data_IF_473944725522
#
_entry.id   IF_473944725522
#
_cell.length_a   1.000
_cell.length_b   1.000
_cell.length_c   1.000
_cell.angle_alpha   90.00
_cell.angle_beta   90.00
_cell.angle_gamma   90.00
#
_symmetry.space_group_name_H-M   'P 1'
#
loop_
_entity.id
_entity.type
_entity.pdbx_description
1 polymer ?
#
# COMPACT_ATOMS: atom_id res chain seq x y z
N UNK A 1 -11.83 5.39 -2.10
CA UNK A 1 -12.35 4.27 -1.29
C UNK A 1 -12.99 3.50 -1.92
N UNK A 2 -12.54 1.92 -1.61
CA UNK A 2 -13.18 0.63 -3.01
C UNK A 2 -14.50 0.54 -2.34
N UNK A 3 -15.14 0.56 -1.33
CA UNK A 3 -16.44 0.46 -1.33
C UNK A 3 -17.29 1.12 -0.32
N UNK A 4 -17.36 2.44 0.20
CA UNK A 4 -18.02 2.98 0.57
C UNK A 4 -18.57 3.09 2.04
N UNK A 5 -18.18 1.68 2.75
CA UNK A 5 -18.59 1.09 3.57
C UNK A 5 -17.88 1.54 4.82
N UNK A 6 -16.29 2.81 4.93
CA UNK A 6 -15.78 2.95 5.80
C UNK A 6 -16.32 4.06 6.81
N UNK A 7 -16.58 3.44 8.20
CA UNK A 7 -16.56 4.11 9.23
C UNK A 7 -15.00 4.74 9.66
N UNK A 8 -15.20 5.16 10.49
CA UNK A 8 -13.81 5.46 11.18
C UNK A 8 -12.90 4.71 12.61
N UNK A 9 -13.32 3.18 11.59
CA UNK A 9 -13.08 2.13 12.40
C UNK A 9 -12.25 1.09 11.30
N UNK A 10 -12.37 1.52 9.99
CA UNK A 10 -12.11 0.82 9.20
C UNK A 10 -10.69 0.87 8.88
N UNK A 11 -9.96 -0.64 8.85
CA UNK A 11 -8.29 -0.60 8.51
C UNK A 11 -8.16 -0.36 6.94
N UNK A 12 -7.23 1.32 7.01
CA UNK A 12 -6.94 0.88 5.44
C UNK A 12 -5.57 0.85 5.08
N UNK A 13 -5.71 -0.14 4.25
CA UNK A 13 -4.73 -0.64 3.47
C UNK A 13 -4.19 0.51 2.32
N UNK A 14 -2.73 0.71 2.31
CA UNK A 14 -2.22 1.41 1.25
C UNK A 14 -0.49 0.95 0.80
N UNK A 15 -1.21 0.64 -0.14
CA UNK A 15 0.09 0.48 -1.04
C UNK A 15 0.51 1.33 -1.85
N UNK A 16 1.76 1.64 -1.53
CA UNK A 16 3.03 2.32 -1.94
C UNK A 16 3.94 1.45 -3.37
N UNK A 17 3.85 1.95 -4.20
CA UNK A 17 5.00 1.59 -5.05
C UNK A 17 6.44 2.52 -5.50
N UNK A 18 7.40 1.82 -5.16
CA UNK A 18 8.58 3.32 -4.84
C UNK A 18 9.60 2.49 -5.14
N UNK A 19 10.91 2.80 -5.97
CA UNK A 19 12.22 2.97 -5.59
C UNK A 19 12.89 3.21 -4.25
N UNK A 20 13.58 1.97 -3.26
CA UNK A 20 14.26 2.45 -2.17
C UNK A 20 14.68 1.43 -1.98
N UNK A 21 16.51 1.82 -1.79
CA UNK A 21 17.17 0.97 -0.98
C UNK A 21 17.14 0.59 0.60
N UNK A 22 15.78 0.87 1.21
CA UNK A 22 15.81 0.65 2.90
C UNK A 22 15.02 -0.94 2.82
N UNK A 23 15.82 -1.91 3.95
CA UNK A 23 15.10 -2.92 4.33
C UNK A 23 13.07 -2.65 4.71
N UNK A 24 12.62 -3.92 4.24
CA UNK A 24 11.35 -3.72 4.01
C UNK A 24 10.62 -3.15 5.23
N UNK A 25 10.97 -3.41 6.67
CA UNK A 25 10.35 -2.81 7.90
C UNK A 25 10.93 -1.36 7.84
N UNK A 26 11.74 -0.83 7.29
CA UNK A 26 12.57 0.40 7.69
C UNK A 26 11.70 1.87 6.19
N UNK A 27 10.80 1.11 5.27
CA UNK A 27 10.82 2.05 4.42
C UNK A 27 9.46 2.67 4.66
N UNK A 28 8.50 2.42 5.70
CA UNK A 28 7.38 2.97 6.35
C UNK A 28 8.19 4.81 6.69
N UNK A 29 9.11 4.58 7.35
CA UNK A 29 9.51 5.89 7.96
C UNK A 29 10.03 7.04 6.86
N UNK A 30 10.11 6.61 5.89
CA UNK A 30 9.97 7.99 4.56
C UNK A 30 8.18 8.39 4.14
N UNK A 31 7.29 7.68 4.89
CA UNK A 31 6.35 7.80 4.79
C UNK A 31 5.46 8.10 6.24
N UNK A 32 6.15 7.97 7.30
CA UNK A 32 5.41 8.19 8.61
C UNK A 32 4.48 9.52 8.64
N UNK A 33 4.33 10.52 7.88
CA UNK A 33 3.60 11.27 7.70
C UNK A 33 2.39 11.22 7.62
N UNK A 34 2.42 10.30 7.14
CA UNK A 34 0.97 8.97 6.46
C UNK A 34 -0.12 8.92 8.02
N UNK A 35 0.73 8.89 8.86
CA UNK A 35 -0.01 8.48 10.74
C UNK A 35 -0.30 9.39 10.93
N UNK A 36 -0.35 10.82 10.60
CA UNK A 36 -0.95 12.06 11.15
C UNK A 36 -2.04 12.33 10.82
N UNK A 37 -2.34 11.98 9.39
CA UNK A 37 -3.22 12.04 8.76
C UNK A 37 -4.63 10.94 8.95
N UNK A 38 -3.75 9.65 9.16
CA UNK A 38 -4.91 8.61 8.75
C UNK A 38 -4.09 7.49 10.28
N UNK A 39 -4.69 7.41 11.46
CA UNK A 39 -3.24 6.81 12.42
C UNK A 39 -3.75 5.18 11.99
N UNK A 40 -4.81 4.94 11.94
CA UNK A 40 -4.70 3.37 11.57
C UNK A 40 -5.09 2.89 9.36
N UNK A 41 -3.46 3.27 9.32
CA UNK A 41 -3.43 3.00 8.00
C UNK A 41 -1.96 2.00 8.30
N UNK A 42 -1.93 0.77 7.63
CA UNK A 42 -1.27 -0.43 7.11
C UNK A 42 -0.54 0.14 6.15
N UNK A 43 0.78 0.21 6.13
CA UNK A 43 1.29 1.03 4.75
C UNK A 43 2.40 -0.32 4.36
N UNK A 44 2.06 -0.53 2.62
CA UNK A 44 2.93 -2.14 2.18
C UNK A 44 3.60 -1.15 1.24
N UNK A 45 4.61 -0.69 1.42
CA UNK A 45 5.24 -0.23 0.48
C UNK A 45 6.60 -1.35 0.05
N UNK A 46 6.54 -1.44 -1.47
CA UNK A 46 6.99 -2.08 -2.45
C UNK A 46 7.42 -1.26 -3.95
N UNK A 47 9.19 -2.11 -3.88
CA UNK A 47 9.15 -1.98 -4.76
C UNK A 47 8.89 -2.08 -6.53
N UNK A 48 9.07 -1.54 -7.65
CA UNK A 48 8.56 -1.59 -8.48
C UNK A 48 8.77 -3.69 -9.37
N UNK A 49 10.20 -4.11 -8.76
CA UNK A 49 10.65 -5.43 -9.14
C UNK A 49 9.85 -6.17 -8.14
N UNK A 50 9.35 -5.78 -6.96
CA UNK A 50 8.99 -6.78 -5.75
C UNK A 50 7.36 -6.94 -6.09
N UNK A 51 6.72 -5.57 -6.74
CA UNK A 51 5.35 -5.58 -7.32
C UNK A 51 5.53 -7.03 -8.55
N UNK A 52 5.78 -6.70 -9.21
CA UNK A 52 6.05 -7.39 -10.73
C UNK A 52 6.50 -8.92 -10.29
N UNK A 53 6.80 -9.16 -9.12
CA UNK A 53 7.08 -10.81 -8.46
C UNK A 53 6.08 -11.21 -7.93
N UNK A 54 5.53 -10.27 -7.00
CA UNK A 54 4.27 -10.56 -6.73
C UNK A 54 2.81 -10.58 -7.37
N UNK A 55 2.90 -10.45 -8.79
CA UNK A 55 1.83 -10.32 -9.45
C UNK A 55 2.11 -11.74 -10.01
N UNK A 56 3.35 -11.86 -10.55
CA UNK A 56 4.06 -13.09 -10.94
C UNK A 56 3.23 -14.42 -10.12
N UNK A 57 4.00 -14.35 -8.82
CA UNK A 57 3.51 -15.23 -7.57
C UNK A 57 1.86 -15.18 -7.42
N UNK A 58 0.75 -14.24 -7.89
CA UNK A 58 -0.37 -14.24 -7.61
C UNK A 58 -0.59 -13.88 -6.15
N UNK A 59 0.24 -13.07 -5.57
CA UNK A 59 0.10 -13.07 -4.01
C UNK A 59 -1.22 -12.45 -3.20
N UNK A 60 -2.33 -13.27 -2.77
CA UNK A 60 -3.91 -12.47 -2.78
C UNK A 60 -3.56 -10.74 -2.11
N UNK A 61 -2.34 -10.39 -1.51
CA UNK A 61 -2.40 -8.75 -1.36
C UNK A 61 -2.47 -7.84 -2.28
N UNK A 62 -1.67 -8.24 -3.24
CA UNK A 62 -1.37 -7.38 -4.43
C UNK A 62 -2.41 -7.77 -5.52
N UNK A 63 -3.27 -9.05 -5.65
CA UNK A 63 -4.18 -9.59 -6.41
C UNK A 63 -5.67 -8.20 -6.15
N UNK A 64 -5.58 -8.36 -5.09
CA UNK A 64 -6.44 -7.83 -4.37
C UNK A 64 -6.65 -6.53 -4.62
N UNK A 65 -5.28 -5.64 -4.51
CA UNK A 65 -5.29 -4.48 -4.30
C UNK A 65 -5.44 -3.86 -5.83
N UNK A 66 -4.71 -4.59 -6.61
CA UNK A 66 -4.96 -4.23 -8.23
C UNK A 66 -6.50 -4.63 -8.78
N UNK A 67 -6.96 -5.07 -8.37
CA UNK A 67 -8.38 -5.80 -9.01
C UNK A 67 -9.55 -4.82 -8.00
N UNK A 68 -9.00 -4.43 -6.84
CA UNK A 68 -10.54 -3.98 -5.95
C UNK A 68 -9.92 -2.24 -5.76
N UNK A 69 -8.76 -1.86 -5.55
CA UNK A 69 -8.11 -0.58 -5.82
C UNK A 69 -8.36 0.85 -5.96
N UNK A 70 -8.31 1.89 -5.34
CA UNK A 70 -8.63 2.89 -6.22
C UNK A 70 -7.14 3.34 -6.12
N UNK A 71 -6.72 3.63 -7.03
CA UNK A 71 -5.51 4.69 -7.89
C UNK A 71 -5.88 6.22 -7.00
N UNK A 72 -4.68 6.55 -5.96
CA UNK A 72 -4.94 7.84 -5.49
C UNK A 72 -3.80 8.60 -6.17
N UNK A 73 -2.83 8.13 -7.12
CA UNK A 73 -1.69 9.12 -7.40
C UNK A 73 -1.12 8.15 -8.19
N UNK A 74 -0.38 8.60 -9.82
CA UNK A 74 0.14 8.34 -10.72
C UNK A 74 0.95 9.39 -11.18
N UNK A 75 2.32 9.30 -11.41
CA UNK A 75 3.44 10.50 -11.86
C UNK A 75 4.32 9.61 -12.63
#
# INVERSE_FOLDING_TARGET
MARGEADEWSDLDLLIVTDTALPFFERFREFAGIYNVWPRVDLLIYTPEELERMVAEQRPIVVRALGEGVVLHEA
#
